data_IF_304844150774
#
_entry.id   IF_304844150774
#
_cell.length_a   1.000
_cell.length_b   1.000
_cell.length_c   1.000
_cell.angle_alpha   90.00
_cell.angle_beta   90.00
_cell.angle_gamma   90.00
#
_symmetry.space_group_name_H-M   'P 1'
#
loop_
_entity.id
_entity.type
_entity.pdbx_description
1 polymer ?
#
# COMPACT_ATOMS: atom_id res chain seq x y z
N UNK A 1 8.57 18.81 -18.95
CA UNK A 1 9.83 17.44 -18.63
C UNK A 1 10.74 19.09 -17.79
N UNK A 2 11.48 18.59 -16.58
CA UNK A 2 12.13 19.82 -16.14
C UNK A 2 14.08 19.58 -16.31
N UNK A 3 13.75 17.67 -16.80
CA UNK A 3 15.17 17.14 -16.78
C UNK A 3 15.95 16.80 -15.33
N UNK A 4 15.02 17.42 -14.42
CA UNK A 4 15.02 16.42 -12.90
C UNK A 4 14.58 14.90 -13.25
N UNK A 5 15.48 13.95 -12.33
CA UNK A 5 15.37 12.71 -11.99
C UNK A 5 15.77 12.41 -10.57
N UNK A 6 15.20 11.66 -9.80
CA UNK A 6 15.22 10.99 -8.60
C UNK A 6 15.34 9.37 -8.81
N UNK A 7 16.34 8.50 -8.05
CA UNK A 7 16.08 6.82 -7.94
C UNK A 7 14.97 6.75 -7.06
N UNK A 8 14.23 5.96 -7.11
CA UNK A 8 13.38 5.01 -5.43
C UNK A 8 13.82 4.00 -5.78
N UNK A 9 15.09 3.56 -4.63
CA UNK A 9 15.32 2.11 -4.23
C UNK A 9 13.88 1.47 -3.51
N UNK A 10 13.97 0.39 -4.43
CA UNK A 10 13.24 -0.82 -3.74
C UNK A 10 13.78 -1.46 -2.89
N UNK A 11 12.95 -1.57 -1.78
CA UNK A 11 12.81 -2.69 -0.27
C UNK A 11 13.51 -3.83 -0.86
N UNK A 12 13.32 -4.39 -2.02
CA UNK A 12 13.77 -5.52 -2.26
C UNK A 12 13.62 -5.96 -4.08
N UNK A 13 13.92 -6.82 -4.21
CA UNK A 13 13.73 -7.16 -5.88
C UNK A 13 12.46 -7.77 -6.00
N UNK A 14 11.76 -7.20 -7.00
CA UNK A 14 10.14 -8.24 -7.17
C UNK A 14 9.21 -7.34 -6.33
N UNK A 15 9.40 -6.07 -6.17
CA UNK A 15 8.61 -5.04 -5.37
C UNK A 15 7.95 -4.51 -6.79
N UNK A 16 7.31 -3.55 -6.60
CA UNK A 16 6.90 -2.68 -7.54
C UNK A 16 5.50 -0.92 -7.16
N UNK A 17 5.90 -0.02 -8.10
CA UNK A 17 5.32 0.95 -6.89
C UNK A 17 3.86 1.00 -7.56
N UNK A 18 2.92 1.38 -6.30
CA UNK A 18 1.44 1.31 -6.98
C UNK A 18 1.16 2.86 -6.86
N UNK A 19 1.29 3.30 -6.71
CA UNK A 19 1.35 5.69 -7.18
C UNK A 19 2.53 6.18 -6.50
N UNK A 20 2.45 7.49 -6.70
CA UNK A 20 3.02 8.56 -6.23
C UNK A 20 2.63 9.66 -6.08
N UNK A 21 2.50 10.25 -4.62
CA UNK A 21 1.92 11.90 -5.17
C UNK A 21 2.47 12.65 -3.85
N UNK A 22 3.01 13.98 -4.59
CA UNK A 22 3.72 14.72 -4.01
C UNK A 22 2.74 15.62 -2.85
N UNK A 23 2.82 15.64 -1.45
CA UNK A 23 2.31 15.90 -0.20
C UNK A 23 3.08 17.42 0.31
N UNK A 24 3.85 18.04 -0.58
CA UNK A 24 4.26 18.91 -0.34
C UNK A 24 5.67 19.40 -1.45
N UNK A 25 6.43 20.41 -1.27
CA UNK A 25 7.56 20.59 -2.20
C UNK A 25 8.87 19.71 -2.51
N UNK A 26 9.17 19.07 -1.42
CA UNK A 26 9.78 18.22 -0.78
C UNK A 26 10.20 16.97 -0.53
N UNK A 27 8.37 16.42 -0.15
CA UNK A 27 8.06 15.33 0.27
C UNK A 27 7.14 14.82 -0.78
N UNK A 28 6.99 12.88 -0.39
CA UNK A 28 5.95 12.58 -1.52
C UNK A 28 5.68 11.24 -0.50
N UNK A 29 4.44 10.54 -0.92
CA UNK A 29 3.81 9.44 -0.62
C UNK A 29 3.79 8.39 -1.63
N UNK A 30 4.50 7.58 -1.67
CA UNK A 30 4.92 6.01 -2.54
C UNK A 30 4.07 4.60 -1.63
N UNK A 31 3.51 3.93 -3.03
CA UNK A 31 3.04 2.66 -2.39
C UNK A 31 3.68 1.95 -2.91
N UNK A 32 4.57 1.08 -2.38
CA UNK A 32 5.63 0.42 -2.68
C UNK A 32 5.06 -1.14 -2.47
N UNK A 33 5.03 -2.25 -3.36
CA UNK A 33 3.65 -3.27 -3.20
C UNK A 33 4.47 -5.36 -3.42
N UNK A 34 4.31 -5.65 -3.08
CA UNK A 34 4.50 -7.12 -4.02
C UNK A 34 3.39 -7.75 -4.93
N UNK A 35 2.88 -8.62 -5.36
CA UNK A 35 2.15 -9.11 -6.56
C UNK A 35 2.07 -10.30 -5.46
N UNK A 36 1.61 -10.21 -4.75
CA UNK A 36 0.96 -11.04 -3.99
C UNK A 36 -0.31 -10.50 -3.53
N UNK A 37 -1.52 -11.62 -3.09
CA UNK A 37 -2.77 -11.19 -2.96
C UNK A 37 -3.24 -11.95 -1.83
N UNK A 38 -3.95 -11.86 -0.77
CA UNK A 38 -5.12 -12.27 -0.02
C UNK A 38 -4.06 -12.55 1.36
N UNK A 39 -4.38 -13.55 2.06
CA UNK A 39 -4.21 -13.62 3.63
C UNK A 39 -4.18 -14.93 4.31
N UNK A 40 -3.10 -15.44 4.86
CA UNK A 40 -3.11 -16.34 5.71
C UNK A 40 -4.19 -17.70 5.81
N UNK A 41 -5.14 -17.24 6.10
CA UNK A 41 -6.57 -17.59 6.11
C UNK A 41 -7.35 -18.45 5.00
N UNK A 42 -6.94 -17.79 4.34
CA UNK A 42 -7.10 -18.13 2.29
C UNK A 42 -6.36 -18.60 1.77
N UNK A 43 -4.93 -18.97 2.25
CA UNK A 43 -3.93 -19.24 2.30
C UNK A 43 -4.08 -21.17 1.25
N UNK A 44 -3.96 -21.14 0.23
CA UNK A 44 -3.63 -22.72 -0.56
C UNK A 44 -2.76 -23.88 0.49
N UNK A 45 -3.03 -24.70 0.96
CA UNK A 45 -2.31 -26.17 1.39
C UNK A 45 -0.96 -26.05 0.92
N UNK A 46 0.10 -26.04 1.65
CA UNK A 46 1.54 -26.18 1.28
C UNK A 46 2.24 -26.44 0.10
N UNK A 47 2.74 -25.76 -1.15
CA UNK A 47 2.95 -26.68 -2.32
C UNK A 47 1.70 -26.66 -3.10
N UNK A 48 0.32 -26.44 -2.98
CA UNK A 48 -0.69 -26.61 -3.62
C UNK A 48 -1.03 -25.09 -4.52
N UNK A 49 -1.78 -24.96 -5.65
CA UNK A 49 -2.53 -24.15 -6.32
C UNK A 49 -3.79 -24.39 -6.25
N UNK A 50 -4.97 -23.81 -6.51
CA UNK A 50 -6.03 -24.11 -6.79
C UNK A 50 -6.95 -22.87 -6.87
N UNK A 51 -7.63 -22.62 -7.32
CA UNK A 51 -9.36 -21.66 -7.54
C UNK A 51 -10.09 -20.80 -6.66
N UNK A 52 -10.05 -21.46 -5.58
CA UNK A 52 -10.57 -21.79 -4.40
C UNK A 52 -9.85 -20.93 -3.19
N UNK A 53 -9.07 -20.57 -3.31
CA UNK A 53 -7.52 -20.62 -2.17
C UNK A 53 -6.19 -19.39 -2.65
N UNK A 54 -6.01 -19.24 -1.73
CA UNK A 54 -4.77 -17.87 -2.56
C UNK A 54 -3.51 -18.53 -2.75
N UNK A 55 -2.38 -18.30 -3.64
CA UNK A 55 -1.15 -19.67 -3.28
C UNK A 55 0.42 -18.67 -3.30
N UNK A 56 -0.17 -17.24 -3.50
CA UNK A 56 0.73 -16.33 -3.43
C UNK A 56 0.54 -15.17 -3.06
N UNK A 57 0.64 -15.64 -1.59
CA UNK A 57 -0.03 -14.77 -0.12
C UNK A 57 0.83 -13.05 -0.43
N UNK A 58 0.04 -12.00 -0.53
CA UNK A 58 0.91 -10.68 -0.22
C UNK A 58 1.35 -10.63 1.41
N UNK A 59 2.55 -10.42 1.25
CA UNK A 59 3.28 -9.88 2.37
C UNK A 59 4.18 -8.67 2.33
N UNK A 60 4.12 -8.02 1.55
CA UNK A 60 4.88 -6.60 1.22
C UNK A 60 3.84 -5.48 0.87
N UNK A 61 3.10 -5.16 1.34
CA UNK A 61 2.16 -3.37 1.50
C UNK A 61 2.88 -2.38 1.80
N UNK A 62 3.39 -1.70 1.42
CA UNK A 62 3.67 -0.13 2.07
C UNK A 62 3.33 1.21 2.00
N UNK A 63 2.75 1.89 2.52
CA UNK A 63 3.33 3.19 2.17
C UNK A 63 4.58 3.94 2.77
N UNK A 64 5.27 4.28 1.90
CA UNK A 64 6.28 5.26 1.97
C UNK A 64 6.08 6.45 2.04
N UNK A 65 7.11 7.43 2.86
CA UNK A 65 6.99 8.80 3.17
C UNK A 65 8.36 8.96 2.67
N UNK A 66 8.82 9.85 1.50
CA UNK A 66 10.20 10.29 1.31
C UNK A 66 10.33 11.54 0.70
N UNK A 67 11.69 12.25 1.13
CA UNK A 67 12.14 13.37 0.63
C UNK A 67 12.68 13.45 -0.78
N UNK A 68 12.58 14.59 -1.37
CA UNK A 68 13.13 14.61 -2.94
C UNK A 68 13.49 16.41 -2.81
N UNK A 69 14.92 16.71 -2.86
CA UNK A 69 15.40 18.09 -2.85
C UNK A 69 16.23 17.95 -4.15
N UNK A 70 16.32 19.34 -3.76
CA UNK A 70 17.48 19.92 -5.21
C UNK A 70 18.64 18.96 -4.97
N UNK A 71 19.16 19.25 -3.75
CA UNK A 71 20.25 17.88 -3.12
C UNK A 71 20.53 16.49 -3.19
N UNK A 72 19.45 16.12 -3.39
CA UNK A 72 19.33 14.87 -4.22
C UNK A 72 18.79 14.66 -5.85
N UNK A 73 18.58 15.58 -6.40
CA UNK A 73 18.68 15.33 -7.69
C UNK A 73 19.79 14.37 -8.43
N UNK A 74 19.15 13.27 -9.58
CA UNK A 74 20.33 12.38 -9.74
C UNK A 74 20.81 11.53 -8.62
N UNK A 75 20.08 11.57 -7.79
CA UNK A 75 20.63 10.72 -6.55
C UNK A 75 19.12 9.45 -6.05
N UNK A 76 19.13 8.68 -5.29
CA UNK A 76 18.28 8.49 -4.44
C UNK A 76 17.48 9.36 -3.40
N UNK A 77 16.41 8.98 -3.28
CA UNK A 77 15.48 9.70 -2.42
C UNK A 77 15.65 9.57 -1.32
N UNK A 78 15.42 9.70 -0.01
CA UNK A 78 15.49 9.36 1.33
C UNK A 78 14.50 8.96 1.37
N UNK A 79 14.03 7.80 2.25
CA UNK A 79 13.18 7.26 3.01
C UNK A 79 12.95 7.96 3.89
N UNK A 80 11.73 8.05 4.64
CA UNK A 80 11.62 8.62 6.11
C UNK A 80 11.05 7.79 7.28
N UNK A 81 10.09 6.90 6.42
CA UNK A 81 8.78 6.37 7.43
C UNK A 81 7.97 5.59 6.05
N UNK A 82 7.06 4.63 7.42
CA UNK A 82 6.45 3.73 6.57
C UNK A 82 5.20 3.51 7.44
N UNK A 83 3.41 3.31 6.49
CA UNK A 83 2.94 2.20 7.22
C UNK A 83 2.49 1.35 6.47
N UNK A 84 3.01 0.43 7.36
CA UNK A 84 2.72 -1.09 6.57
C UNK A 84 1.26 -1.70 6.65
N UNK A 85 0.49 -1.63 5.43
CA UNK A 85 -1.04 -1.85 4.97
C UNK A 85 -1.55 -3.35 5.18
N UNK A 86 -0.68 -3.98 5.67
CA UNK A 86 -1.07 -5.88 5.82
C UNK A 86 -1.32 -5.95 7.44
N UNK A 87 -0.85 -4.54 8.24
CA UNK A 87 -1.14 -4.23 9.58
C UNK A 87 -1.58 -3.01 10.31
N UNK A 88 -2.46 -2.72 9.58
CA UNK A 88 -3.37 -1.13 9.55
C UNK A 88 -4.54 -1.67 10.52
N UNK A 89 -4.17 -1.02 11.92
CA UNK A 89 -4.99 -1.48 13.24
C UNK A 89 -6.59 -0.73 12.70
N UNK A 90 -7.51 -1.27 13.51
CA UNK A 90 -8.94 -0.67 13.38
C UNK A 90 -9.36 -1.00 15.00
N UNK A 91 -8.98 -0.10 15.73
CA UNK A 91 -9.58 0.17 17.10
C UNK A 91 -11.12 0.62 17.29
N UNK A 92 -11.30 1.07 16.53
CA UNK A 92 -12.80 1.50 16.25
C UNK A 92 -13.86 0.43 15.70
N UNK A 93 -13.14 -0.32 15.21
CA UNK A 93 -14.06 -1.50 14.21
C UNK A 93 -14.83 -0.92 13.05
N UNK A 94 -14.37 0.30 12.21
CA UNK A 94 -14.75 0.76 11.54
C UNK A 94 -14.89 0.08 10.27
N UNK A 95 -13.76 -1.18 9.82
CA UNK A 95 -13.98 -1.93 8.75
C UNK A 95 -15.03 -2.80 8.25
N UNK A 96 -15.39 -2.78 7.75
CA UNK A 96 -17.29 -3.35 6.76
C UNK A 96 -16.76 -4.86 6.36
N UNK A 97 -15.38 -4.94 5.60
CA UNK A 97 -15.10 -6.21 5.33
C UNK A 97 -13.94 -6.44 5.70
N UNK A 98 -13.14 -7.42 6.05
CA UNK A 98 -11.36 -8.37 5.48
C UNK A 98 -10.71 -7.54 6.46
N UNK A 99 -11.27 -7.26 7.49
CA UNK A 99 -10.82 -7.54 9.24
C UNK A 99 -10.95 -8.69 10.13
N UNK A 100 -9.24 -8.91 10.58
CA UNK A 100 -9.34 -10.58 10.91
C UNK A 100 -8.46 -10.09 12.55
N UNK A 101 -8.98 -10.35 13.48
CA UNK A 101 -8.55 -9.79 15.00
C UNK A 101 -8.40 -8.54 15.14
N UNK A 102 -9.20 -7.62 14.47
CA UNK A 102 -8.74 -6.31 14.72
C UNK A 102 -7.81 -4.98 14.21
N UNK A 103 -7.55 -5.77 12.91
CA UNK A 103 -6.87 -5.24 12.31
C UNK A 103 -7.41 -5.63 10.53
N UNK A 104 -7.23 -3.92 9.79
CA UNK A 104 -7.65 -4.65 8.39
C UNK A 104 -6.40 -4.61 7.56
N UNK A 105 -6.00 -5.75 7.22
CA UNK A 105 -5.14 -5.83 5.97
C UNK A 105 -5.30 -5.71 4.46
N UNK A 106 -4.36 -4.84 3.85
CA UNK A 106 -4.84 -4.69 3.12
C UNK A 106 -3.98 -5.95 1.46
N UNK A 107 -4.67 -6.84 1.21
CA UNK A 107 -3.53 -7.98 0.36
C UNK A 107 -4.13 -7.80 -0.81
N UNK A 108 -4.21 -6.71 -1.27
CA UNK A 108 -4.79 -6.43 -2.53
C UNK A 108 -3.28 -6.20 -3.73
N UNK A 109 -3.73 -6.96 -5.04
CA UNK A 109 -2.77 -7.00 -5.99
C UNK A 109 -2.25 -4.96 -6.32
N UNK A 110 -3.60 -4.40 -6.31
CA UNK A 110 -3.15 -3.06 -6.75
C UNK A 110 -3.79 -2.00 -5.86
N UNK A 111 -3.00 -1.91 -5.49
CA UNK A 111 -3.34 -0.80 -4.37
C UNK A 111 -2.70 0.32 -5.46
N UNK A 112 -3.71 1.08 -5.90
CA UNK A 112 -3.01 2.70 -6.72
C UNK A 112 -3.01 4.10 -6.40
N UNK A 113 -3.58 4.31 -5.61
CA UNK A 113 -3.91 5.55 -5.33
C UNK A 113 -3.66 5.65 -3.56
N UNK A 114 -2.62 6.89 -3.45
CA UNK A 114 -2.85 7.49 -2.05
C UNK A 114 -2.57 9.02 -2.58
N UNK A 115 -3.10 9.66 -1.29
CA UNK A 115 -3.34 10.80 -0.99
C UNK A 115 -3.62 11.53 0.19
N UNK A 116 -2.96 12.77 0.73
CA UNK A 116 -3.55 13.63 1.86
C UNK A 116 -4.70 13.98 1.57
N UNK A 117 -5.97 13.33 2.31
CA UNK A 117 -7.19 14.11 2.58
C UNK A 117 -7.58 15.47 3.39
N UNK A 118 -6.21 15.17 4.87
CA UNK A 118 -6.76 16.25 5.70
C UNK A 118 -5.25 16.24 6.42
N UNK A 119 -4.34 17.49 5.97
CA UNK A 119 -2.78 17.41 6.50
C UNK A 119 -2.99 17.53 7.98
N UNK A 120 -3.87 18.43 8.26
CA UNK A 120 -3.81 19.12 9.87
C UNK A 120 -4.62 17.84 11.02
N UNK A 121 -5.63 17.47 10.18
CA UNK A 121 -5.87 15.87 11.27
C UNK A 121 -5.23 15.28 10.77
N UNK A 122 -3.88 14.63 9.57
CA UNK A 122 -3.31 13.74 9.53
C UNK A 122 -3.95 12.52 8.95
N UNK A 123 -4.58 12.69 7.92
CA UNK A 123 -5.53 11.73 7.41
C UNK A 123 -5.04 11.39 5.48
N UNK A 124 -4.94 10.41 5.09
CA UNK A 124 -4.69 10.08 4.01
C UNK A 124 -5.90 9.37 3.50
N UNK A 125 -5.90 9.27 2.18
CA UNK A 125 -6.79 8.55 1.38
C UNK A 125 -5.89 6.90 0.81
N UNK A 126 -6.11 5.64 1.03
CA UNK A 126 -5.49 4.44 0.15
C UNK A 126 -6.90 4.26 -0.36
N UNK A 127 -6.69 3.67 -2.00
CA UNK A 127 -7.30 3.22 -2.84
C UNK A 127 -6.72 1.86 -3.23
N UNK A 128 -8.10 0.78 -3.38
CA UNK A 128 -7.69 -0.52 -4.24
C UNK A 128 -8.45 -0.58 -5.26
N UNK A 129 -8.12 -0.28 -6.60
CA UNK A 129 -8.00 -1.05 -7.79
C UNK A 129 -8.63 -2.62 -7.87
N UNK A 130 -9.80 -2.94 -7.77
CA UNK A 130 -10.49 -4.62 -7.76
C UNK A 130 -9.43 -5.07 -9.25
N UNK A 131 -9.18 -4.60 -10.48
CA UNK A 131 -8.24 -5.20 -11.14
C UNK A 131 -9.07 -6.09 -11.80
N UNK A 132 -10.36 -6.05 -11.75
CA UNK A 132 -10.82 -7.26 -12.78
C UNK A 132 -10.85 -7.46 -13.84
N UNK A 133 -10.78 -8.64 -14.66
CA UNK A 133 -11.05 -9.34 -13.66
C UNK A 133 -9.96 -10.62 -13.28
N UNK A 134 -9.16 -9.88 -13.25
CA UNK A 134 -7.83 -10.59 -12.51
C UNK A 134 -6.98 -10.87 -11.74
N UNK A 135 -8.07 -10.32 -10.53
CA UNK A 135 -7.59 -10.77 -8.91
C UNK A 135 -8.60 -10.79 -8.28
N UNK A 136 -8.96 -10.89 -6.88
CA UNK A 136 -10.07 -11.24 -6.07
C UNK A 136 -9.41 -10.55 -4.39
N UNK A 137 -8.59 -10.80 -4.20
CA UNK A 137 -7.90 -9.75 -3.32
C UNK A 137 -8.01 -10.69 -2.22
N UNK A 138 -9.09 -10.79 -1.55
CA UNK A 138 -9.34 -10.96 -0.41
C UNK A 138 -10.90 -12.78 0.23
N UNK A 139 -11.09 -12.60 -1.20
CA UNK A 139 -12.41 -14.01 -1.54
C UNK A 139 -11.78 -14.60 -2.67
N UNK A 140 -11.03 -15.83 -2.88
CA UNK A 140 -10.43 -16.68 -3.83
C UNK A 140 -11.56 -16.80 -5.20
N UNK A 141 -12.76 -16.82 -4.30
CA UNK A 141 -14.12 -17.03 -4.93
C UNK A 141 -15.04 -15.86 -5.72
N UNK A 142 -14.71 -14.53 -5.24
CA UNK A 142 -15.52 -13.45 -5.24
C UNK A 142 -14.80 -12.53 -5.67
N UNK A 143 -14.82 -11.53 -6.96
CA UNK A 143 -14.04 -10.71 -7.12
C UNK A 143 -14.21 -9.53 -6.04
N UNK A 144 -13.15 -9.12 -5.74
CA UNK A 144 -13.26 -7.55 -4.76
C UNK A 144 -13.93 -6.39 -4.77
N UNK A 145 -14.54 -5.56 -4.33
CA UNK A 145 -15.06 -4.57 -4.17
C UNK A 145 -13.63 -2.91 -4.42
N UNK A 146 -13.70 -2.23 -5.35
CA UNK A 146 -13.42 -1.09 -5.37
C UNK A 146 -13.36 -0.56 -4.29
N UNK A 147 -12.34 -0.17 -3.13
CA UNK A 147 -12.44 0.40 -1.71
C UNK A 147 -11.45 1.78 -1.54
N UNK A 148 -11.98 2.47 -0.82
CA UNK A 148 -11.27 3.85 -0.38
C UNK A 148 -11.23 3.31 1.18
N UNK A 149 -10.39 3.84 1.64
CA UNK A 149 -9.97 3.86 3.35
C UNK A 149 -9.30 4.87 3.63
N UNK A 150 -9.67 5.11 4.84
CA UNK A 150 -9.04 6.79 5.31
C UNK A 150 -8.24 6.51 6.66
N UNK A 151 -7.09 6.61 6.91
CA UNK A 151 -5.81 6.23 7.60
C UNK A 151 -5.44 7.43 8.51
N UNK A 152 -5.60 7.14 9.50
CA UNK A 152 -4.94 8.42 10.62
C UNK A 152 -3.33 8.50 10.48
N UNK A 153 -2.22 8.60 10.12
CA UNK A 153 -1.34 8.60 10.15
C UNK A 153 -0.19 9.87 10.52
N UNK A 154 -0.49 10.89 11.32
CA UNK A 154 0.16 12.33 11.61
C UNK A 154 1.24 11.83 11.94
N UNK A 155 1.91 10.82 12.42
CA UNK A 155 3.06 10.80 12.85
C UNK A 155 4.35 10.55 11.73
N UNK A 156 3.20 9.80 10.80
CA UNK A 156 4.37 9.65 9.38
C UNK A 156 4.65 10.78 8.70
N UNK A 157 3.29 11.72 8.63
CA UNK A 157 3.16 13.07 7.52
C UNK A 157 4.07 13.58 8.14
N UNK A 158 3.88 13.97 10.00
CA UNK A 158 4.73 14.76 10.48
C UNK A 158 6.48 14.48 10.97
N UNK A 159 6.93 13.31 10.14
CA UNK A 159 8.20 12.75 10.12
C UNK A 159 8.96 13.57 9.50
N UNK A 160 10.15 13.78 9.44
CA UNK A 160 11.84 14.29 8.97
C UNK A 160 12.50 13.59 8.64
#
# INVERSE_FOLDING_TARGET
WTGRSWFFPLEQKGLAIGDFNMIDATTALIIERDNGEGTADRACAAGQKGPDCFHDLAKFKRIVKIEMTDANVGKSVRKIGYIDLMKIADPDRKAKQGAIDGVLPFPFFTIENVDVVDLAGGIIVVGNDNNLPFSSSRDPKKADDNELVLLSVKELLAAK
#
